data_IF_804303529664
#
_entry.id   IF_804303529664
#
_cell.length_a   1.000
_cell.length_b   1.000
_cell.length_c   1.000
_cell.angle_alpha   90.00
_cell.angle_beta   90.00
_cell.angle_gamma   90.00
#
_symmetry.space_group_name_H-M   'P 1'
#
loop_
_entity.id
_entity.type
_entity.pdbx_description
1 polymer ?
#
# COMPACT_ATOMS: atom_id res chain seq x y z
N UNK A 1 -5.90 -4.19 -48.47
CA UNK A 1 -4.98 -3.11 -47.83
C UNK A 1 -4.99 -3.60 -46.32
N UNK A 2 -6.24 -3.39 -45.34
CA UNK A 2 -6.02 -2.88 -43.90
C UNK A 2 -5.15 -4.40 -43.36
N UNK A 3 -4.74 -5.44 -43.27
CA UNK A 3 -4.16 -6.93 -43.48
C UNK A 3 -2.63 -6.38 -43.40
N UNK A 4 -2.02 -5.69 -44.51
CA UNK A 4 -0.55 -5.45 -44.65
C UNK A 4 -0.50 -4.11 -43.56
N UNK A 5 -1.11 -3.30 -43.50
CA UNK A 5 -0.74 -2.37 -42.57
C UNK A 5 -0.79 -2.62 -41.10
N UNK A 6 -1.78 -3.67 -40.90
CA UNK A 6 -1.76 -4.12 -39.20
C UNK A 6 -0.72 -5.03 -38.82
N UNK A 7 -0.15 -5.64 -40.22
CA UNK A 7 1.35 -6.22 -40.56
C UNK A 7 2.44 -5.34 -39.63
N UNK A 8 2.59 -4.57 -40.84
CA UNK A 8 3.83 -3.47 -40.36
C UNK A 8 3.86 -2.87 -39.35
N UNK A 9 2.35 -2.25 -38.90
CA UNK A 9 2.69 -1.80 -37.63
C UNK A 9 2.82 -2.94 -36.33
N UNK A 10 2.25 -3.88 -36.47
CA UNK A 10 3.20 -4.95 -35.41
C UNK A 10 4.19 -5.14 -35.58
N UNK A 11 4.78 -5.44 -36.78
CA UNK A 11 6.37 -5.62 -36.64
C UNK A 11 7.84 -5.18 -36.12
N UNK A 12 7.20 -4.20 -35.93
CA UNK A 12 7.83 -2.54 -35.11
C UNK A 12 8.00 -2.91 -33.91
N UNK A 13 6.84 -3.14 -33.15
CA UNK A 13 6.78 -3.41 -31.66
C UNK A 13 7.97 -4.39 -31.16
N UNK A 14 8.14 -5.58 -31.95
CA UNK A 14 9.04 -6.67 -32.06
C UNK A 14 9.91 -6.61 -32.15
N UNK A 15 11.17 -6.02 -33.23
CA UNK A 15 11.84 -4.90 -33.48
C UNK A 15 12.50 -4.27 -32.49
N UNK A 16 11.89 -3.16 -31.47
CA UNK A 16 11.98 -2.22 -30.74
C UNK A 16 12.27 -3.33 -29.12
N UNK A 17 11.24 -4.30 -28.57
CA UNK A 17 11.66 -5.04 -28.03
C UNK A 17 13.22 -6.09 -27.94
N UNK A 18 13.75 -6.79 -29.34
CA UNK A 18 14.78 -6.96 -29.39
C UNK A 18 15.59 -5.83 -29.67
N UNK A 19 15.83 -5.10 -29.63
CA UNK A 19 16.91 -3.49 -29.10
C UNK A 19 16.71 -3.86 -27.98
N UNK A 20 16.20 -3.40 -27.10
CA UNK A 20 16.33 -3.60 -25.20
C UNK A 20 16.67 -5.10 -25.00
N UNK A 21 16.35 -5.99 -25.50
CA UNK A 21 17.32 -7.43 -25.04
C UNK A 21 18.93 -8.10 -25.17
N UNK A 22 19.08 -6.87 -26.04
CA UNK A 22 20.49 -7.25 -26.55
C UNK A 22 21.76 -6.49 -26.09
N UNK A 23 22.24 -5.50 -25.48
CA UNK A 23 23.02 -4.42 -25.34
C UNK A 23 24.17 -5.02 -24.98
N UNK A 24 24.54 -6.35 -23.97
CA UNK A 24 25.77 -6.72 -23.26
C UNK A 24 25.79 -8.19 -23.56
N UNK A 25 26.14 -8.99 -24.61
CA UNK A 25 26.30 -10.38 -24.63
C UNK A 25 28.45 -10.25 -25.20
N UNK A 26 29.35 -10.37 -24.00
CA UNK A 26 30.46 -10.50 -24.31
C UNK A 26 30.41 -11.93 -24.66
N UNK A 27 31.62 -12.80 -25.57
CA UNK A 27 31.83 -13.56 -25.90
C UNK A 27 31.87 -14.58 -24.86
N UNK A 28 31.25 -15.90 -24.91
CA UNK A 28 31.09 -17.25 -24.29
C UNK A 28 30.52 -18.92 -24.91
N UNK A 29 31.11 -19.54 -24.55
CA UNK A 29 31.32 -20.36 -25.86
C UNK A 29 29.92 -21.52 -25.53
N UNK A 30 28.50 -20.89 -25.43
CA UNK A 30 27.78 -22.17 -25.04
C UNK A 30 26.28 -21.54 -25.23
N UNK A 31 26.08 -22.07 -26.64
CA UNK A 31 24.49 -21.89 -27.48
C UNK A 31 23.55 -21.84 -26.62
N UNK A 32 23.97 -22.68 -24.98
CA UNK A 32 22.32 -23.29 -24.15
C UNK A 32 22.53 -22.05 -23.11
N UNK A 33 23.63 -21.46 -22.47
CA UNK A 33 23.79 -20.06 -21.63
C UNK A 33 23.32 -19.12 -22.22
N UNK A 34 23.44 -18.90 -23.79
CA UNK A 34 22.97 -17.99 -24.53
C UNK A 34 21.21 -18.13 -24.34
N UNK A 35 20.83 -19.24 -24.32
CA UNK A 35 19.57 -19.43 -24.78
C UNK A 35 18.90 -19.40 -23.15
N UNK A 36 19.27 -20.04 -22.41
CA UNK A 36 19.08 -19.06 -20.78
C UNK A 36 18.79 -17.91 -20.44
N UNK A 37 19.94 -17.29 -20.81
CA UNK A 37 19.99 -15.84 -20.47
C UNK A 37 18.72 -14.81 -21.38
N UNK A 38 18.69 -15.54 -22.76
CA UNK A 38 17.44 -14.72 -23.23
C UNK A 38 16.37 -15.15 -22.51
N UNK A 39 15.64 -16.28 -22.29
CA UNK A 39 14.26 -16.90 -21.86
C UNK A 39 14.49 -16.42 -20.31
N UNK A 40 15.67 -15.48 -19.70
CA UNK A 40 15.17 -15.52 -18.51
C UNK A 40 14.90 -13.46 -18.46
N UNK A 41 15.93 -13.28 -19.62
CA UNK A 41 15.67 -11.50 -19.74
C UNK A 41 13.63 -11.18 -20.52
N UNK A 42 13.31 -12.15 -21.36
CA UNK A 42 12.17 -12.25 -22.08
C UNK A 42 11.42 -12.38 -20.55
N UNK A 43 11.56 -13.44 -19.34
CA UNK A 43 10.62 -13.52 -18.29
C UNK A 43 10.66 -12.16 -17.33
N UNK A 44 12.15 -11.57 -17.96
CA UNK A 44 11.71 -10.74 -16.91
C UNK A 44 11.21 -9.60 -17.49
N UNK A 45 10.93 -9.26 -18.45
CA UNK A 45 10.46 -8.12 -19.24
C UNK A 45 9.13 -8.43 -19.64
N UNK A 46 8.55 -9.77 -19.72
CA UNK A 46 6.93 -10.16 -19.43
C UNK A 46 6.64 -9.94 -17.76
N UNK A 47 7.29 -10.23 -16.86
CA UNK A 47 6.71 -9.60 -15.14
C UNK A 47 7.09 -8.29 -15.27
N UNK A 48 7.65 -7.38 -15.64
CA UNK A 48 7.98 -6.16 -15.76
C UNK A 48 6.64 -5.25 -16.73
N UNK A 49 6.07 -5.72 -17.49
CA UNK A 49 4.91 -5.53 -18.41
C UNK A 49 4.13 -6.00 -17.35
N UNK A 50 3.87 -7.42 -16.93
CA UNK A 50 2.68 -7.54 -16.28
C UNK A 50 2.60 -6.98 -15.04
N UNK A 51 3.39 -6.60 -14.41
CA UNK A 51 3.36 -5.41 -12.72
C UNK A 51 2.96 -3.65 -13.39
N UNK A 52 3.19 -3.70 -14.38
CA UNK A 52 2.97 -2.17 -14.85
C UNK A 52 1.49 -1.96 -15.24
N UNK A 53 1.34 -3.29 -15.63
CA UNK A 53 -0.75 -3.16 -16.11
C UNK A 53 -1.02 -3.58 -15.01
N UNK A 54 -0.93 -4.45 -14.23
CA UNK A 54 -1.80 -4.64 -12.80
C UNK A 54 -1.53 -4.07 -11.56
N UNK A 55 -0.51 -3.02 -11.58
CA UNK A 55 -0.56 -1.84 -10.51
C UNK A 55 -1.93 -0.85 -10.55
N UNK A 56 -2.43 -0.83 -11.72
CA UNK A 56 -3.23 0.00 -12.07
C UNK A 56 -4.88 -0.49 -11.38
N UNK A 57 -4.84 -1.77 -11.57
CA UNK A 57 -6.28 -2.74 -11.08
C UNK A 57 -6.30 -3.09 -9.89
N UNK A 58 -5.66 -4.15 -9.33
CA UNK A 58 -5.45 -4.50 -8.07
C UNK A 58 -4.78 -4.30 -7.24
N UNK A 59 -4.82 -3.10 -6.27
CA UNK A 59 -4.13 -3.14 -5.17
C UNK A 59 -4.60 -3.77 -4.03
N UNK A 60 -3.78 -4.74 -3.23
CA UNK A 60 -3.63 -5.27 -2.24
C UNK A 60 -3.78 -4.13 -1.04
N UNK A 61 -4.87 -4.30 -0.03
CA UNK A 61 -4.75 -2.82 0.89
C UNK A 61 -4.62 -3.83 1.68
N UNK A 62 -3.29 -2.83 3.28
CA UNK A 62 -2.19 -3.70 3.63
C UNK A 62 -2.30 -2.41 5.12
N UNK A 63 -3.01 -2.79 7.02
CA UNK A 63 -2.66 -1.90 7.68
C UNK A 63 -1.39 -2.44 8.54
N UNK A 64 -0.80 -1.18 8.31
CA UNK A 64 0.72 -1.40 8.82
C UNK A 64 1.07 -0.57 9.88
N UNK A 65 1.12 -1.02 10.89
CA UNK A 65 1.86 0.03 12.34
C UNK A 65 3.30 0.06 12.66
N UNK A 66 4.18 1.09 12.70
CA UNK A 66 5.12 1.92 12.44
C UNK A 66 5.87 2.23 13.58
N UNK A 67 7.02 2.37 13.99
CA UNK A 67 7.85 2.86 14.62
C UNK A 67 8.41 4.54 13.74
N UNK A 68 7.64 5.37 14.27
CA UNK A 68 8.29 6.47 14.03
C UNK A 68 9.76 6.98 13.46
N UNK A 69 10.44 6.64 14.48
CA UNK A 69 12.11 6.85 14.72
C UNK A 69 12.43 6.26 13.97
N UNK A 70 12.94 4.88 14.42
CA UNK A 70 13.64 3.78 13.60
C UNK A 70 13.04 3.28 12.38
N UNK A 71 11.76 3.68 12.09
CA UNK A 71 10.96 3.01 10.88
C UNK A 71 10.64 1.57 10.79
N UNK A 72 10.79 1.08 12.11
CA UNK A 72 10.49 -0.48 12.41
C UNK A 72 8.79 -0.64 12.28
N UNK A 73 8.93 -1.95 11.33
CA UNK A 73 7.06 -2.41 11.36
C UNK A 73 6.94 -3.28 12.68
N UNK A 74 6.02 -2.68 13.42
CA UNK A 74 5.50 -3.30 14.26
C UNK A 74 4.50 -4.59 14.38
N UNK A 75 3.92 -4.27 13.20
CA UNK A 75 3.03 -5.03 12.80
C UNK A 75 2.31 -5.02 11.58
N UNK A 76 1.86 -5.51 10.98
CA UNK A 76 1.01 -5.82 9.26
C UNK A 76 0.32 -6.63 9.70
N UNK A 77 -0.79 -6.04 8.67
CA UNK A 77 -2.07 -6.82 8.35
C UNK A 77 -2.72 -7.00 7.19
N UNK A 78 -2.77 -7.89 6.08
CA UNK A 78 -3.67 -7.71 5.13
C UNK A 78 -5.00 -7.54 4.62
N UNK A 79 -5.21 -6.65 4.41
CA UNK A 79 -6.84 -6.41 4.40
C UNK A 79 -7.40 -7.49 3.14
N UNK A 80 -8.62 -8.41 3.80
CA UNK A 80 -9.13 -10.20 3.16
C UNK A 80 -10.11 -9.32 2.45
N UNK A 81 -10.84 -8.49 2.55
CA UNK A 81 -12.37 -8.28 2.18
C UNK A 81 -13.40 -8.75 2.70
N UNK A 82 -12.92 -9.82 3.14
CA UNK A 82 -14.18 -10.01 4.43
C UNK A 82 -13.97 -9.87 6.22
N UNK A 83 -14.62 -8.55 5.49
CA UNK A 83 -14.66 -7.97 7.22
C UNK A 83 -15.53 -8.82 7.82
N UNK A 84 -14.78 -9.73 9.16
CA UNK A 84 -16.07 -8.92 10.50
C UNK A 84 -15.12 -9.91 11.77
N UNK A 85 -14.17 -11.04 11.54
CA UNK A 85 -14.01 -11.66 12.77
C UNK A 85 -12.95 -11.26 13.58
N UNK A 86 -11.42 -10.71 13.20
CA UNK A 86 -10.90 -10.18 14.01
C UNK A 86 -10.72 -8.53 13.98
N UNK A 87 -11.13 -7.82 14.53
CA UNK A 87 -11.66 -6.45 14.50
C UNK A 87 -11.51 -6.19 16.28
N UNK A 88 -11.68 -7.45 16.87
CA UNK A 88 -12.05 -7.58 18.52
C UNK A 88 -10.71 -7.88 19.27
N UNK A 89 -9.79 -8.68 18.27
CA UNK A 89 -8.43 -9.28 18.89
C UNK A 89 -7.44 -8.80 18.58
N UNK A 90 -6.96 -7.70 18.67
CA UNK A 90 -5.03 -7.65 19.14
C UNK A 90 -5.23 -6.51 20.03
N UNK A 91 -5.78 -6.65 21.09
CA UNK A 91 -5.11 -6.61 22.56
C UNK A 91 -3.51 -7.10 22.43
N UNK A 92 -3.04 -6.63 22.31
CA UNK A 92 -1.84 -7.01 22.76
C UNK A 92 -0.52 -5.79 22.40
N UNK A 93 -0.50 -4.40 22.58
CA UNK A 93 0.72 -3.62 22.38
C UNK A 93 1.16 -3.26 23.85
N UNK A 94 2.27 -4.24 24.49
CA UNK A 94 3.09 -4.05 25.93
C UNK A 94 4.30 -3.31 25.80
N UNK A 95 4.09 -2.17 26.14
CA UNK A 95 4.77 -1.55 26.70
C UNK A 95 5.31 0.20 25.69
N UNK A 96 4.71 1.05 25.73
CA UNK A 96 5.90 2.09 26.01
C UNK A 96 4.66 3.54 26.04
N UNK A 97 5.16 4.63 26.54
CA UNK A 97 5.00 5.75 27.00
C UNK A 97 4.75 6.73 25.57
N UNK A 98 4.08 5.81 24.40
CA UNK A 98 4.57 6.37 23.23
C UNK A 98 2.95 7.35 22.72
N UNK A 99 3.26 8.22 21.90
CA UNK A 99 2.27 8.99 21.42
C UNK A 99 1.69 8.36 20.07
N UNK A 100 0.39 7.42 20.40
CA UNK A 100 -0.03 6.83 18.50
C UNK A 100 -0.25 8.01 17.45
N UNK A 101 -0.06 7.86 16.79
CA UNK A 101 -0.24 8.99 15.64
C UNK A 101 -1.28 8.17 14.77
N UNK A 102 -2.50 8.23 14.56
CA UNK A 102 -4.03 7.79 13.83
C UNK A 102 -4.54 8.92 12.75
N UNK A 103 -4.44 8.15 11.92
CA UNK A 103 -5.27 8.62 10.47
C UNK A 103 -6.71 8.90 11.40
N UNK A 104 -7.88 9.66 10.65
CA UNK A 104 -8.77 9.69 10.96
C UNK A 104 -9.70 8.99 10.39
N UNK A 105 -9.69 7.83 10.20
CA UNK A 105 -10.22 6.30 9.87
C UNK A 105 -10.35 5.67 10.84
N UNK A 106 -9.47 5.70 11.71
CA UNK A 106 -9.00 4.83 12.78
C UNK A 106 -9.21 5.39 14.52
N UNK A 107 -9.58 6.80 14.31
CA UNK A 107 -9.58 7.33 15.08
C UNK A 107 -10.88 7.56 16.23
N UNK A 108 -11.52 6.98 16.81
CA UNK A 108 -12.68 6.68 17.93
C UNK A 108 -12.44 6.90 19.74
N UNK A 109 -13.72 7.69 19.77
CA UNK A 109 -13.53 8.53 21.14
C UNK A 109 -13.34 6.85 21.88
N UNK A 110 -13.94 5.68 22.02
CA UNK A 110 -13.81 4.77 22.54
C UNK A 110 -12.99 3.73 22.91
N UNK A 111 -12.05 4.00 21.02
CA UNK A 111 -10.40 3.57 21.37
C UNK A 111 -9.28 4.23 22.11
N UNK A 112 -9.63 6.14 22.56
CA UNK A 112 -8.97 7.10 22.99
C UNK A 112 -8.71 6.25 24.54
N UNK A 113 -10.12 6.15 25.36
CA UNK A 113 -10.38 5.72 26.49
C UNK A 113 -9.66 4.35 26.97
N UNK A 114 -10.23 3.72 26.13
CA UNK A 114 -9.22 1.92 26.39
C UNK A 114 -7.90 2.24 26.23
N UNK A 115 -7.15 3.36 25.40
CA UNK A 115 -5.37 3.28 25.01
C UNK A 115 -5.13 4.09 26.59
N UNK A 116 -5.77 4.64 26.64
CA UNK A 116 -5.59 5.84 27.86
C UNK A 116 -5.16 5.22 29.22
N UNK A 117 -6.24 4.17 29.33
CA UNK A 117 -6.16 3.05 30.48
C UNK A 117 -4.74 2.78 30.65
N UNK A 118 -4.46 2.07 29.53
CA UNK A 118 -2.98 1.44 29.14
C UNK A 118 -1.74 1.98 29.18
N UNK A 119 -1.88 3.92 29.16
CA UNK A 119 -0.99 4.87 29.29
C UNK A 119 -0.31 5.10 27.78
N UNK A 120 -1.28 5.16 27.31
CA UNK A 120 -0.63 5.23 25.67
C UNK A 120 -1.80 6.67 25.11
N UNK A 121 -1.33 7.69 24.99
CA UNK A 121 -2.00 8.79 24.15
C UNK A 121 -2.11 8.99 22.92
N UNK A 122 -3.23 8.89 22.14
CA UNK A 122 -3.89 8.98 20.66
C UNK A 122 -3.36 10.59 20.13
N UNK A 123 -2.84 10.92 19.22
CA UNK A 123 -2.95 12.48 18.64
C UNK A 123 -3.15 12.01 17.13
N UNK A 124 -4.28 12.52 16.96
CA UNK A 124 -5.05 12.67 15.64
C UNK A 124 -6.22 13.49 15.26
N UNK A 125 -6.94 13.28 13.96
CA UNK A 125 -7.75 14.03 13.93
C UNK A 125 -9.49 13.29 13.99
N UNK A 126 -10.18 13.11 14.95
CA UNK A 126 -11.10 12.62 14.63
C UNK A 126 -12.74 12.96 14.25
N UNK A 127 -13.63 12.66 13.23
CA UNK A 127 -14.37 12.98 12.56
C UNK A 127 -15.92 13.41 13.79
N UNK A 128 -16.50 14.35 14.00
CA UNK A 128 -17.69 14.84 14.80
C UNK A 128 -18.79 13.64 14.54
N UNK A 129 -18.98 13.00 13.79
CA UNK A 129 -20.08 12.31 13.61
C UNK A 129 -19.59 11.05 13.49
N UNK A 130 -18.47 10.29 14.58
CA UNK A 130 -18.10 9.15 15.25
C UNK A 130 -19.41 8.55 16.06
N UNK A 131 -19.30 7.54 16.09
CA UNK A 131 -20.26 6.72 17.63
C UNK A 131 -19.02 7.06 18.29
N UNK A 132 -19.97 7.54 19.82
CA UNK A 132 -19.21 7.52 20.79
C UNK A 132 -18.76 9.45 21.21
N UNK A 133 -19.19 9.92 19.83
CA UNK A 133 -18.48 11.86 20.19
C UNK A 133 -19.42 12.27 21.28
N UNK A 134 -19.36 12.88 22.13
CA UNK A 134 -20.54 13.87 22.71
C UNK A 134 -20.86 14.80 21.89
N UNK A 135 -22.60 14.54 21.88
CA UNK A 135 -23.43 14.95 21.11
C UNK A 135 -24.08 16.76 21.59
N UNK A 136 -23.60 16.66 23.09
CA UNK A 136 -24.20 18.24 23.51
C UNK A 136 -24.04 19.12 22.36
N UNK A 137 -25.28 20.17 22.49
CA UNK A 137 -24.80 21.14 21.82
C UNK A 137 -23.89 22.50 21.92
N UNK A 138 -23.82 22.57 22.82
CA UNK A 138 -22.89 23.31 23.68
C UNK A 138 -20.84 22.73 23.43
N UNK A 139 -20.93 21.60 23.57
CA UNK A 139 -19.66 20.93 22.69
C UNK A 139 -19.28 21.07 21.15
N UNK A 140 -20.49 21.13 20.23
CA UNK A 140 -21.08 21.36 18.69
C UNK A 140 -20.32 23.18 18.69
N UNK A 141 -20.67 23.62 19.53
CA UNK A 141 -20.59 25.39 19.04
C UNK A 141 -19.00 25.49 19.81
N UNK A 142 -18.42 24.73 20.49
CA UNK A 142 -16.92 24.97 20.85
C UNK A 142 -15.92 24.44 19.77
N UNK A 143 -16.41 23.51 19.02
CA UNK A 143 -15.86 22.55 17.75
C UNK A 143 -15.73 24.10 16.68
N UNK A 144 -17.62 24.74 16.31
CA UNK A 144 -17.43 25.40 15.38
C UNK A 144 -16.42 26.88 15.40
N UNK A 145 -16.47 27.03 16.82
CA UNK A 145 -15.39 28.08 17.38
C UNK A 145 -13.90 27.97 17.25
N UNK A 146 -13.26 26.73 17.32
CA UNK A 146 -12.07 26.79 16.68
C UNK A 146 -11.58 26.31 15.57
N UNK A 147 -12.67 26.10 14.91
CA UNK A 147 -12.58 25.72 13.50
C UNK A 147 -12.70 27.68 12.11
N UNK A 148 -12.93 28.43 13.19
CA UNK A 148 -12.35 29.84 12.90
C UNK A 148 -11.37 30.61 13.09
N UNK A 149 -10.51 29.88 13.81
CA UNK A 149 -8.85 30.74 14.23
C UNK A 149 -8.05 30.33 13.34
#
# INVERSE_FOLDING_TARGET
MKCILKYNKRMGTIDHQDQMLFPNYEKSHQRILKTFFYMSDIALFNTYIMHKTLRAKFGVKAFVLIESRAKYIFNFELYTGILDLLHQRKTLFFWCFSILFLDTWYSFPTLDEKLHKNHTTICGTVRIRRKGMPRDEEFLKNIKSLEKG
#
